data_IF_830340468757
#
_entry.id   IF_830340468757
#
_cell.length_a   1.000
_cell.length_b   1.000
_cell.length_c   1.000
_cell.angle_alpha   90.00
_cell.angle_beta   90.00
_cell.angle_gamma   90.00
#
_symmetry.space_group_name_H-M   'P 1'
#
loop_
_entity.id
_entity.type
_entity.pdbx_description
1 polymer ?
#
# COMPACT_ATOMS: atom_id res chain seq x y z
N UNK A 1 10.93 11.48 13.00
CA UNK A 1 10.47 9.96 13.59
C UNK A 1 10.70 9.41 12.60
N UNK A 2 11.10 7.88 12.98
CA UNK A 2 11.43 6.87 11.79
C UNK A 2 9.87 6.73 11.09
N UNK A 3 8.48 6.82 11.42
CA UNK A 3 7.20 6.23 11.37
C UNK A 3 7.23 7.42 9.85
N UNK A 4 7.30 8.68 10.14
CA UNK A 4 7.63 10.00 9.03
C UNK A 4 8.26 9.28 8.14
N UNK A 5 9.65 9.03 8.41
CA UNK A 5 10.62 8.31 7.09
C UNK A 5 9.89 7.26 6.43
N UNK A 6 9.55 6.25 6.93
CA UNK A 6 8.90 4.97 6.26
C UNK A 6 8.09 5.30 5.44
N UNK A 7 6.84 6.26 5.45
CA UNK A 7 5.66 6.87 4.83
C UNK A 7 5.99 8.07 3.97
N UNK A 8 7.29 8.65 4.12
CA UNK A 8 7.36 9.88 3.02
C UNK A 8 6.83 10.91 3.51
N UNK A 9 6.81 10.91 4.99
CA UNK A 9 5.67 11.85 5.14
C UNK A 9 6.77 13.08 5.99
N UNK A 10 7.97 12.52 6.15
CA UNK A 10 9.33 13.31 6.83
C UNK A 10 9.44 15.30 5.78
N UNK A 11 9.26 15.02 4.94
CA UNK A 11 9.61 16.21 3.95
C UNK A 11 8.90 16.78 3.80
N UNK A 12 7.72 16.90 3.53
CA UNK A 12 6.63 17.68 3.60
C UNK A 12 6.08 17.97 4.95
N UNK A 13 6.07 17.72 5.97
CA UNK A 13 6.03 18.06 7.35
C UNK A 13 7.09 19.03 7.50
N UNK A 14 8.34 18.63 6.77
CA UNK A 14 9.49 19.93 7.36
C UNK A 14 8.96 21.27 6.64
N UNK A 15 8.50 20.88 5.46
CA UNK A 15 8.47 21.93 4.41
C UNK A 15 7.60 23.09 5.55
N UNK A 16 6.22 22.67 6.29
CA UNK A 16 5.57 23.60 7.09
C UNK A 16 6.43 24.41 7.85
N UNK A 17 5.77 25.73 7.97
CA UNK A 17 6.90 26.90 8.80
C UNK A 17 6.76 26.26 10.38
N UNK A 18 5.84 25.18 10.21
CA UNK A 18 5.46 25.08 12.10
C UNK A 18 6.40 23.57 12.44
N UNK A 19 6.20 22.85 11.59
CA UNK A 19 6.80 21.23 10.76
C UNK A 19 5.98 20.37 12.30
N UNK A 20 6.17 19.89 12.89
CA UNK A 20 5.42 18.67 13.26
C UNK A 20 4.15 19.70 14.18
N UNK A 21 4.34 20.96 14.67
CA UNK A 21 3.26 22.04 15.37
C UNK A 21 2.85 22.06 14.68
N UNK A 22 2.50 22.13 13.84
CA UNK A 22 1.39 22.68 12.54
C UNK A 22 -0.12 21.76 12.51
N UNK A 23 -0.99 23.30 12.79
CA UNK A 23 -1.99 22.44 13.27
C UNK A 23 -2.82 21.57 11.61
N UNK A 24 -3.39 20.68 12.16
CA UNK A 24 -3.98 19.87 11.35
C UNK A 24 -5.60 19.97 11.42
N UNK A 25 -6.03 21.05 10.49
CA UNK A 25 -8.07 20.91 10.35
C UNK A 25 -8.25 19.52 10.70
N UNK A 26 -9.50 19.60 11.07
CA UNK A 26 -10.46 18.14 10.97
C UNK A 26 -10.72 17.88 9.41
N UNK A 27 -10.86 16.01 8.88
CA UNK A 27 -10.80 16.21 8.10
C UNK A 27 -9.37 16.04 7.21
N UNK A 28 -8.11 16.77 8.16
CA UNK A 28 -6.98 16.76 7.28
C UNK A 28 -6.92 18.04 6.02
N UNK A 29 -8.06 19.26 6.46
CA UNK A 29 -7.61 20.38 5.35
C UNK A 29 -6.10 20.74 5.60
N UNK A 30 -5.82 20.90 3.98
CA UNK A 30 -4.32 21.81 4.20
C UNK A 30 -3.29 20.88 3.55
N UNK A 31 -3.56 19.51 3.31
CA UNK A 31 -2.95 18.57 3.08
C UNK A 31 -3.77 17.46 1.95
N UNK A 32 -2.99 17.23 0.67
CA UNK A 32 -3.20 16.26 0.01
C UNK A 32 -3.56 14.94 0.23
N UNK A 33 -4.50 14.21 -0.92
CA UNK A 33 -4.59 13.32 -0.52
C UNK A 33 -3.55 11.88 0.17
N UNK A 34 -2.59 11.86 -0.82
CA UNK A 34 -2.05 11.07 -0.47
C UNK A 34 -1.18 11.78 0.59
N UNK A 35 -0.79 13.03 0.83
CA UNK A 35 0.18 13.38 2.17
C UNK A 35 -1.05 13.06 3.26
N UNK A 36 -2.19 12.77 3.06
CA UNK A 36 -3.29 12.61 4.17
C UNK A 36 -2.92 11.14 5.10
N UNK A 37 -2.78 10.19 3.72
CA UNK A 37 -2.76 8.80 3.62
C UNK A 37 -1.50 8.57 4.60
N UNK A 38 -0.48 8.94 4.10
CA UNK A 38 0.54 8.98 4.47
C UNK A 38 0.99 9.58 6.04
N UNK A 39 0.54 10.16 6.25
CA UNK A 39 0.57 10.67 7.75
C UNK A 39 -0.52 9.97 8.42
N UNK A 40 -1.54 8.99 7.99
CA UNK A 40 -2.25 8.27 8.79
C UNK A 40 -1.75 6.88 8.75
N UNK A 41 -0.92 6.80 8.01
CA UNK A 41 -0.04 5.45 7.93
C UNK A 41 1.41 5.88 8.91
N UNK A 42 1.91 6.91 8.99
CA UNK A 42 2.66 7.21 10.06
C UNK A 42 2.41 6.85 11.42
N UNK A 43 0.83 7.49 11.64
CA UNK A 43 0.35 7.83 12.69
C UNK A 43 0.11 5.88 12.99
N UNK A 44 -0.42 5.24 12.30
CA UNK A 44 -0.25 3.58 12.71
C UNK A 44 1.04 2.79 13.20
N UNK A 45 2.10 3.29 12.05
CA UNK A 45 3.91 2.54 12.28
C UNK A 45 4.03 3.04 13.82
N UNK A 46 3.97 4.11 14.39
CA UNK A 46 4.68 4.53 15.95
C UNK A 46 3.90 3.59 16.79
N UNK A 47 3.17 3.00 16.59
CA UNK A 47 2.24 2.07 16.97
C UNK A 47 3.22 0.37 17.89
N UNK A 48 4.24 0.78 16.22
CA UNK A 48 4.92 -0.72 16.26
C UNK A 48 3.85 -2.01 16.32
N UNK A 49 2.83 -1.91 15.22
CA UNK A 49 1.93 -3.03 15.52
C UNK A 49 2.66 -4.46 14.98
N UNK A 50 2.32 -5.38 15.41
CA UNK A 50 2.35 -6.61 15.41
C UNK A 50 1.91 -7.23 13.99
N UNK A 51 0.39 -6.70 14.13
CA UNK A 51 -0.55 -6.90 12.58
C UNK A 51 -1.20 -5.75 12.18
N UNK A 52 -0.64 -5.69 10.96
CA UNK A 52 -1.54 -4.70 10.01
C UNK A 52 -2.48 -4.62 9.18
N UNK A 53 -3.42 -4.18 9.14
CA UNK A 53 -5.03 -4.40 8.50
C UNK A 53 -5.02 -3.24 7.49
N UNK A 54 -4.82 -3.26 6.32
CA UNK A 54 -4.35 -2.11 5.59
C UNK A 54 -5.56 -2.19 3.99
N UNK A 55 -6.13 -1.25 3.68
CA UNK A 55 -7.66 -1.13 3.24
C UNK A 55 -6.64 -0.17 1.94
N UNK A 56 -6.24 -0.59 0.59
CA UNK A 56 -5.85 0.36 -0.59
C UNK A 56 -4.92 1.41 -0.13
N UNK A 57 -3.87 0.72 0.81
CA UNK A 57 -3.02 1.67 1.27
C UNK A 57 -2.31 3.17 0.27
N UNK A 58 -2.24 2.98 -0.89
CA UNK A 58 -1.76 3.77 -1.99
C UNK A 58 -2.50 4.29 -2.64
N UNK A 59 -3.75 4.22 -2.48
CA UNK A 59 -4.88 4.74 -3.73
C UNK A 59 -5.05 6.27 -4.23
N UNK A 60 -4.11 7.10 -3.01
CA UNK A 60 -3.96 8.73 -3.48
C UNK A 60 -3.10 9.24 -3.21
N UNK A 61 -1.54 8.52 -3.67
CA UNK A 61 -0.46 8.43 -4.35
C UNK A 61 -0.44 8.23 -5.37
N UNK A 62 0.76 9.00 -6.27
CA UNK A 62 1.49 8.45 -7.63
C UNK A 62 2.49 7.43 -7.47
N UNK A 63 2.84 7.38 -8.21
CA UNK A 63 3.52 5.78 -8.56
C UNK A 63 4.87 5.93 -8.05
N UNK A 64 5.89 7.21 -8.03
CA UNK A 64 6.83 7.35 -7.50
C UNK A 64 6.67 7.34 -6.19
N UNK A 65 6.29 8.21 -5.23
CA UNK A 65 5.65 7.87 -3.83
C UNK A 65 5.41 6.24 -3.25
N UNK A 66 4.07 5.84 -4.05
CA UNK A 66 3.90 4.40 -4.08
C UNK A 66 5.05 3.24 -4.45
N UNK A 67 5.73 3.54 -4.87
CA UNK A 67 7.36 2.69 -4.75
C UNK A 67 8.26 2.60 -4.11
N UNK A 68 8.63 4.24 -3.52
CA UNK A 68 9.42 4.24 -2.38
C UNK A 68 8.68 4.38 -0.77
N UNK A 69 7.18 4.54 -0.97
CA UNK A 69 6.84 3.55 0.29
C UNK A 69 6.80 2.40 0.57
N UNK A 70 6.89 1.37 -0.73
CA UNK A 70 6.58 0.06 -0.81
C UNK A 70 7.71 -0.45 -0.18
N UNK A 71 9.10 0.14 -1.00
CA UNK A 71 10.20 0.17 0.03
C UNK A 71 10.83 0.10 1.26
N UNK A 72 10.31 1.14 1.65
CA UNK A 72 10.69 1.43 2.99
C UNK A 72 9.67 0.50 4.18
N UNK A 73 8.32 0.19 3.71
CA UNK A 73 7.41 -0.28 4.55
C UNK A 73 8.06 -1.86 4.41
N UNK A 74 8.47 -1.96 3.29
CA UNK A 74 9.46 -3.98 2.82
C UNK A 74 10.61 -3.62 4.04
N UNK A 75 11.10 -3.11 4.02
CA UNK A 75 12.19 -3.06 5.20
C UNK A 75 11.32 -2.23 6.83
N UNK A 76 10.46 -2.20 7.11
CA UNK A 76 10.01 -2.00 8.07
C UNK A 76 9.08 -3.45 8.68
N UNK A 77 8.53 -4.63 7.80
CA UNK A 77 7.49 -5.25 8.12
C UNK A 77 8.45 -6.52 8.79
N UNK A 78 9.66 -6.69 8.18
CA UNK A 78 10.41 -7.51 9.13
C UNK A 78 9.19 -8.84 9.38
N UNK A 79 9.40 -9.17 10.52
CA UNK A 79 8.61 -10.71 10.93
C UNK A 79 6.97 -10.20 11.20
N UNK A 80 6.21 -9.20 11.07
CA UNK A 80 5.20 -8.58 11.22
C UNK A 80 4.21 -9.07 10.12
N UNK A 81 2.72 -9.63 10.51
CA UNK A 81 1.94 -9.71 9.80
C UNK A 81 1.42 -8.78 9.19
N UNK A 82 1.29 -8.89 7.63
CA UNK A 82 0.83 -7.93 6.98
C UNK A 82 -1.03 -8.24 5.87
N UNK A 83 -2.10 -8.37 6.24
CA UNK A 83 -3.05 -7.98 5.62
C UNK A 83 -3.71 -7.17 5.00
N UNK A 84 -3.62 -7.34 3.61
CA UNK A 84 -4.04 -5.94 3.06
C UNK A 84 -4.87 -6.16 1.74
N UNK A 85 -5.90 -5.07 1.43
CA UNK A 85 -6.98 -5.16 0.45
C UNK A 85 -6.70 -4.32 -0.74
N UNK A 86 -6.01 -4.54 -2.17
CA UNK A 86 -5.51 -3.80 -2.86
C UNK A 86 -5.91 -4.59 -4.29
N UNK A 87 -5.96 -3.83 -5.86
CA UNK A 87 -5.93 -3.83 -6.70
C UNK A 87 -4.55 -3.70 -7.79
N UNK A 88 -3.94 -2.58 -6.56
CA UNK A 88 -2.76 -2.34 -7.39
C UNK A 88 -1.39 -3.44 -7.23
N UNK A 89 -0.89 -3.64 -8.07
CA UNK A 89 0.02 -4.67 -8.35
C UNK A 89 1.58 -4.79 -7.61
N UNK A 90 1.98 -3.55 -7.56
CA UNK A 90 2.78 -2.96 -6.72
C UNK A 90 2.96 -3.20 -5.20
N UNK A 91 1.81 -2.94 -4.93
CA UNK A 91 1.53 -3.26 -2.85
C UNK A 91 1.80 -5.07 -2.64
N UNK A 92 1.44 -5.65 -3.91
CA UNK A 92 1.89 -6.52 -4.14
C UNK A 92 3.37 -7.64 -3.55
N UNK A 93 4.34 -7.29 -3.63
CA UNK A 93 5.76 -6.79 -3.23
C UNK A 93 5.81 -6.94 -2.01
N UNK A 94 4.58 -6.71 -1.29
CA UNK A 94 5.15 -6.81 0.11
C UNK A 94 4.19 -8.20 0.92
N UNK A 95 3.46 -8.97 -0.03
CA UNK A 95 3.04 -9.96 0.41
C UNK A 95 3.57 -11.24 -0.31
N UNK A 96 3.31 -12.76 0.48
CA UNK A 96 3.89 -13.63 0.31
C UNK A 96 3.14 -14.85 -0.29
N UNK A 97 1.23 -14.37 0.15
CA UNK A 97 0.45 -15.28 -0.34
C UNK A 97 -0.63 -14.11 -1.04
N UNK A 98 -1.35 -14.79 -1.60
CA UNK A 98 -2.37 -14.21 -2.49
C UNK A 98 -3.49 -14.48 -2.31
N UNK A 99 -4.84 -14.06 -2.19
CA UNK A 99 -5.80 -14.44 -1.76
C UNK A 99 -6.77 -13.62 -2.64
N UNK A 100 -7.65 -14.51 -4.20
CA UNK A 100 -8.43 -13.73 -4.84
C UNK A 100 -9.37 -13.81 -4.84
N UNK A 101 -10.20 -13.07 -4.54
CA UNK A 101 -11.71 -12.94 -4.34
C UNK A 101 -12.56 -12.20 -5.85
N UNK A 102 -13.78 -12.56 -5.80
CA UNK A 102 -14.52 -12.41 -7.37
C UNK A 102 -16.40 -12.77 -6.54
N UNK A 103 -16.61 -12.02 -6.42
CA UNK A 103 -18.21 -11.96 -6.14
C UNK A 103 -18.77 -12.82 -5.14
N UNK A 104 -17.98 -12.39 -3.77
CA UNK A 104 -17.89 -12.95 -2.27
C UNK A 104 -17.09 -14.47 -2.19
N UNK A 105 -16.26 -14.49 -3.21
CA UNK A 105 -15.78 -15.89 -3.19
C UNK A 105 -14.52 -16.07 -3.45
N UNK A 106 -13.77 -16.76 -3.04
CA UNK A 106 -12.40 -17.06 -3.05
C UNK A 106 -12.10 -17.95 -4.47
N UNK A 107 -11.10 -17.13 -5.64
CA UNK A 107 -11.22 -17.65 -6.87
C UNK A 107 -9.83 -18.55 -6.73
N UNK A 108 -9.00 -17.85 -5.75
CA UNK A 108 -7.42 -18.55 -6.04
C UNK A 108 -6.66 -17.80 -4.71
N UNK A 109 -6.02 -18.77 -4.67
CA UNK A 109 -5.25 -18.72 -2.80
C UNK A 109 -4.05 -19.73 -3.48
N UNK A 110 -3.07 -19.08 -2.92
CA UNK A 110 -1.25 -19.38 -3.04
C UNK A 110 -0.67 -18.59 -2.98
N UNK A 111 0.94 -19.10 -2.74
CA UNK A 111 2.13 -18.29 -3.25
C UNK A 111 2.02 -17.07 -4.17
N UNK A 112 2.54 -15.81 -3.65
CA UNK A 112 2.05 -14.79 -4.22
C UNK A 112 2.62 -14.98 -6.32
N UNK A 113 4.06 -15.24 -6.30
CA UNK A 113 4.50 -15.86 -7.95
C UNK A 113 3.46 -16.44 -8.24
N UNK A 114 2.95 -17.74 -7.68
CA UNK A 114 2.50 -18.82 -8.53
C UNK A 114 1.19 -17.98 -8.86
N UNK A 115 -0.01 -17.07 -7.82
CA UNK A 115 -0.91 -16.59 -8.30
C UNK A 115 -0.66 -15.89 -9.66
N UNK A 116 0.03 -14.79 -9.40
CA UNK A 116 0.64 -14.07 -10.62
C UNK A 116 0.77 -14.46 -12.07
N UNK A 117 1.33 -15.75 -11.93
CA UNK A 117 1.64 -16.46 -13.45
C UNK A 117 0.39 -17.10 -13.81
N UNK A 118 -0.71 -17.63 -12.68
CA UNK A 118 -2.01 -18.06 -13.45
C UNK A 118 -2.41 -16.94 -13.77
N UNK A 119 -2.64 -15.67 -13.31
CA UNK A 119 -3.51 -15.23 -13.81
C UNK A 119 -3.38 -14.13 -14.84
N UNK A 120 -1.59 -14.06 -15.48
CA UNK A 120 -1.03 -13.71 -16.42
C UNK A 120 -1.40 -14.70 -17.60
N UNK A 121 -1.79 -15.72 -17.29
CA UNK A 121 -1.89 -17.01 -18.32
C UNK A 121 -2.99 -16.93 -18.63
N UNK A 122 -4.16 -16.59 -18.09
CA UNK A 122 -5.26 -16.49 -18.46
C UNK A 122 -6.17 -15.21 -19.21
N UNK A 123 -5.03 -14.06 -18.81
CA UNK A 123 -5.21 -13.37 -19.59
C UNK A 123 -4.58 -13.52 -20.61
N UNK A 124 -3.80 -14.02 -21.19
CA UNK A 124 -3.49 -14.57 -22.36
C UNK A 124 -4.14 -14.99 -23.66
N UNK A 125 -4.98 -16.17 -22.88
CA UNK A 125 -5.81 -16.79 -22.94
C UNK A 125 -7.24 -16.39 -23.98
N UNK A 126 -7.89 -15.17 -23.16
CA UNK A 126 -8.72 -14.51 -23.55
C UNK A 126 -8.36 -13.76 -24.62
N UNK A 127 -7.28 -12.78 -24.43
CA UNK A 127 -6.99 -11.32 -25.62
C UNK A 127 -6.84 -12.79 -27.11
N UNK A 128 -6.15 -14.25 -27.18
CA UNK A 128 -5.99 -14.65 -28.11
C UNK A 128 -7.51 -15.52 -28.71
N UNK A 129 -8.84 -15.10 -27.99
CA UNK A 129 -9.86 -15.67 -27.99
C UNK A 129 -10.87 -15.03 -29.12
N UNK A 130 -10.71 -13.54 -28.85
CA UNK A 130 -10.92 -12.43 -29.27
C UNK A 130 -10.57 -12.06 -30.72
N UNK A 131 -9.53 -12.34 -31.02
CA UNK A 131 -8.89 -11.87 -32.50
C UNK A 131 -9.20 -13.47 -33.50
N UNK A 132 -10.46 -14.32 -33.51
CA UNK A 132 -10.08 -15.39 -34.15
C UNK A 132 -12.12 -15.22 -34.59
#
# INVERSE_FOLDING_TARGET
PISLKVTGALGFVQEKKEGLDHLVLEGGVGFSGGQKQALLLARLLIRQPNILLLDEPTAAIDDIAEKQLIDHLKGWLGHRTLVVATHRRAVLELVDRIIVMNEGKVVMDGPRDQVLNQSAGQQKQIKQGEDS
#
